data_IF_424199182083
#
_entry.id   IF_424199182083
#
_cell.length_a   1.000
_cell.length_b   1.000
_cell.length_c   1.000
_cell.angle_alpha   90.00
_cell.angle_beta   90.00
_cell.angle_gamma   90.00
#
_symmetry.space_group_name_H-M   'P 1'
#
loop_
_entity.id
_entity.type
_entity.pdbx_description
1 polymer ?
#
# COMPACT_ATOMS: atom_id res chain seq x y z
N UNK A 1 17.51 -18.79 -22.26
CA UNK A 1 17.86 -17.70 -21.41
C UNK A 1 17.46 -16.90 -21.73
N UNK A 2 16.82 -16.89 -23.27
CA UNK A 2 15.79 -15.81 -23.62
C UNK A 2 14.18 -15.37 -22.18
N UNK A 3 13.77 -17.02 -21.72
CA UNK A 3 12.87 -16.98 -21.39
C UNK A 3 12.98 -16.51 -19.65
N UNK A 4 14.30 -16.46 -19.26
CA UNK A 4 14.62 -16.18 -18.07
C UNK A 4 14.45 -14.37 -17.52
N UNK A 5 15.10 -13.97 -18.47
CA UNK A 5 15.88 -12.16 -18.95
C UNK A 5 14.39 -11.49 -18.93
N UNK A 6 13.10 -12.16 -19.75
CA UNK A 6 11.62 -11.63 -19.73
C UNK A 6 11.05 -11.99 -18.62
N UNK A 7 10.98 -12.85 -17.29
CA UNK A 7 10.47 -12.74 -16.58
C UNK A 7 10.75 -11.85 -15.02
N UNK A 8 12.53 -11.63 -15.69
CA UNK A 8 12.86 -10.93 -14.89
C UNK A 8 12.75 -9.40 -15.26
N UNK A 9 12.86 -8.92 -16.31
CA UNK A 9 11.81 -7.53 -16.69
C UNK A 9 10.86 -7.26 -16.37
N UNK A 10 9.53 -8.28 -16.22
CA UNK A 10 8.12 -8.09 -15.83
C UNK A 10 8.19 -8.44 -14.32
N UNK A 11 8.93 -8.86 -13.56
CA UNK A 11 9.39 -8.37 -12.38
C UNK A 11 9.67 -7.48 -11.85
N UNK A 12 10.79 -6.84 -12.58
CA UNK A 12 11.06 -5.67 -11.97
C UNK A 12 10.00 -4.50 -12.26
N UNK A 13 9.13 -4.53 -13.67
CA UNK A 13 8.49 -3.71 -13.84
C UNK A 13 7.14 -3.81 -12.81
N UNK A 14 7.02 -4.99 -12.39
CA UNK A 14 6.01 -4.98 -10.97
C UNK A 14 6.16 -4.64 -10.14
N UNK A 15 7.21 -4.45 -9.52
CA UNK A 15 7.73 -3.45 -8.19
C UNK A 15 7.95 -2.03 -8.42
N UNK A 16 8.22 -1.74 -9.80
CA UNK A 16 8.27 -0.28 -10.05
C UNK A 16 6.27 0.23 -9.65
N UNK A 17 5.66 -0.60 -10.60
CA UNK A 17 4.22 -0.11 -10.69
C UNK A 17 3.70 -0.24 -9.42
N UNK A 18 3.71 -1.03 -8.01
CA UNK A 18 3.34 -1.26 -6.88
C UNK A 18 3.75 -0.12 -6.38
N UNK A 19 5.29 0.13 -6.30
CA UNK A 19 6.05 0.84 -6.19
C UNK A 19 5.11 2.57 -5.90
N UNK A 20 4.78 3.07 -7.14
CA UNK A 20 4.22 4.27 -7.90
C UNK A 20 2.50 3.85 -7.15
N UNK A 21 1.69 3.11 -7.10
CA UNK A 21 0.50 3.08 -6.56
C UNK A 21 0.61 2.72 -4.86
N UNK A 22 1.77 2.62 -4.18
CA UNK A 22 1.66 2.42 -3.11
C UNK A 22 2.16 3.94 -2.55
N UNK A 23 2.87 4.54 -2.82
CA UNK A 23 3.05 5.98 -3.00
C UNK A 23 1.85 6.73 -3.38
N UNK A 24 1.33 6.64 -4.12
CA UNK A 24 -0.31 7.14 -4.88
C UNK A 24 -1.37 6.42 -3.64
N UNK A 25 -1.36 6.27 -3.15
CA UNK A 25 -2.48 5.93 -2.01
C UNK A 25 -1.84 6.10 -0.60
N UNK A 26 -0.85 6.71 -0.43
CA UNK A 26 -0.07 6.72 0.60
C UNK A 26 -0.87 8.44 0.82
N UNK A 27 -0.33 9.68 -0.42
CA UNK A 27 -0.83 10.57 -0.96
C UNK A 27 -2.40 10.85 -0.31
N UNK A 28 -2.77 9.71 -1.36
CA UNK A 28 -4.64 10.03 -0.86
C UNK A 28 -5.04 9.53 0.26
N UNK A 29 -4.61 9.27 1.80
CA UNK A 29 -4.67 8.85 2.61
C UNK A 29 -4.41 10.02 3.49
N UNK A 30 -3.49 10.60 3.03
CA UNK A 30 -3.12 11.98 3.52
C UNK A 30 -4.49 13.24 3.39
N UNK A 31 -4.70 13.47 2.41
CA UNK A 31 -6.01 14.16 1.74
C UNK A 31 -6.82 13.83 1.99
N UNK A 32 -7.62 12.44 2.70
CA UNK A 32 -8.68 12.20 3.67
C UNK A 32 -8.30 12.83 4.82
N UNK A 33 -7.65 12.45 5.69
CA UNK A 33 -6.87 12.40 6.49
C UNK A 33 -6.93 14.18 7.10
N UNK A 34 -6.29 15.32 6.05
CA UNK A 34 -6.53 16.83 6.08
C UNK A 34 -8.66 16.93 6.70
N UNK A 35 -8.76 16.42 5.82
CA UNK A 35 -10.56 16.51 4.80
C UNK A 35 -11.15 15.72 6.27
N UNK A 36 -10.64 15.04 7.26
CA UNK A 36 -11.40 14.64 8.48
C UNK A 36 -10.98 15.68 10.09
N UNK A 37 -10.03 16.08 9.83
CA UNK A 37 -9.46 17.42 10.73
C UNK A 37 -10.44 18.70 10.11
N UNK A 38 -10.49 19.06 9.15
CA UNK A 38 -11.24 20.18 8.72
C UNK A 38 -12.83 19.62 9.39
N UNK A 39 -13.02 18.49 9.32
CA UNK A 39 -14.54 18.05 10.07
C UNK A 39 -14.92 18.09 11.80
N UNK A 40 -13.21 17.91 12.10
CA UNK A 40 -13.18 17.77 13.53
C UNK A 40 -13.41 19.12 13.81
N UNK A 41 -12.81 19.92 13.17
CA UNK A 41 -12.75 21.37 13.57
C UNK A 41 -13.99 22.37 13.66
N UNK A 42 -14.77 22.05 12.78
CA UNK A 42 -16.54 22.40 12.82
C UNK A 42 -16.98 21.92 14.42
N UNK A 43 -16.63 21.58 15.19
CA UNK A 43 -17.07 20.46 16.42
C UNK A 43 -18.27 19.79 16.40
N UNK A 44 -18.12 18.42 15.89
CA UNK A 44 -19.32 18.08 15.11
C UNK A 44 -20.06 17.45 16.71
N UNK A 45 -21.23 16.74 17.02
CA UNK A 45 -21.46 15.72 18.19
C UNK A 45 -20.64 15.08 18.35
N UNK A 46 -20.93 14.42 19.45
CA UNK A 46 -20.01 13.35 19.93
C UNK A 46 -19.96 11.80 19.04
N UNK A 47 -21.20 11.62 18.39
CA UNK A 47 -21.35 10.37 17.96
C UNK A 47 -20.22 10.99 17.02
N UNK A 48 -20.31 11.52 16.16
CA UNK A 48 -19.34 12.07 14.99
C UNK A 48 -17.66 11.91 15.27
N UNK A 49 -17.59 12.53 16.07
CA UNK A 49 -16.29 12.01 17.00
C UNK A 49 -16.17 10.76 17.31
N UNK A 50 -16.58 10.02 17.95
CA UNK A 50 -16.08 8.36 17.58
C UNK A 50 -16.08 8.20 16.31
N UNK A 51 -16.80 8.07 15.38
CA UNK A 51 -16.28 8.03 14.15
C UNK A 51 -15.31 8.32 13.58
N UNK A 52 -14.71 9.86 13.64
CA UNK A 52 -13.85 10.45 12.83
C UNK A 52 -12.42 9.76 14.01
N UNK A 53 -12.27 9.60 15.34
CA UNK A 53 -11.30 8.53 15.59
C UNK A 53 -11.16 7.04 15.32
N UNK A 54 -12.10 6.57 14.73
CA UNK A 54 -12.38 5.43 14.02
C UNK A 54 -11.56 5.47 12.76
N UNK A 55 -11.92 5.94 12.02
CA UNK A 55 -11.36 6.50 10.61
C UNK A 55 -9.64 7.07 10.66
N UNK A 56 -9.52 7.81 11.71
CA UNK A 56 -7.54 7.97 12.14
C UNK A 56 -7.28 7.12 12.76
N UNK A 57 -7.62 5.73 13.13
CA UNK A 57 -6.69 4.54 13.60
C UNK A 57 -6.77 3.78 12.19
N UNK A 58 -7.84 3.68 11.50
CA UNK A 58 -7.32 2.76 9.73
C UNK A 58 -6.76 3.47 9.29
N UNK A 59 -6.52 5.10 8.90
CA UNK A 59 -5.65 5.90 8.34
C UNK A 59 -4.55 5.40 9.17
N UNK A 60 -4.03 5.21 10.29
CA UNK A 60 -2.73 5.34 10.84
C UNK A 60 -2.41 3.66 10.55
N UNK A 61 -3.03 2.52 10.50
CA UNK A 61 -2.72 1.70 10.32
C UNK A 61 -2.52 1.06 8.76
N UNK A 62 -3.80 1.84 7.81
CA UNK A 62 -3.18 1.84 6.37
C UNK A 62 -1.42 2.21 5.85
N UNK A 63 -1.39 3.44 6.77
CA UNK A 63 -0.12 3.92 6.69
C UNK A 63 0.91 3.23 6.85
N UNK A 64 0.90 2.67 7.80
CA UNK A 64 1.85 0.88 8.71
C UNK A 64 1.85 0.01 7.72
N UNK A 65 0.90 -0.65 6.98
CA UNK A 65 1.01 -1.52 5.63
C UNK A 65 1.38 -1.07 4.72
N UNK A 66 1.67 0.39 4.37
CA UNK A 66 2.04 0.75 3.32
C UNK A 66 3.75 0.64 3.32
N UNK A 67 4.21 1.03 4.38
CA UNK A 67 5.34 1.38 5.01
C UNK A 67 6.08 0.13 4.63
N UNK A 68 5.28 -1.29 5.11
CA UNK A 68 5.75 -2.55 5.29
C UNK A 68 5.75 -2.90 3.75
N UNK A 69 4.97 -2.34 3.11
CA UNK A 69 5.14 -3.11 1.60
C UNK A 69 6.40 -2.44 1.09
N UNK A 70 6.46 -1.06 1.08
CA UNK A 70 7.36 -0.74 0.34
C UNK A 70 8.97 -0.53 0.89
N UNK A 71 9.21 -1.13 1.95
CA UNK A 71 10.23 -2.18 2.20
C UNK A 71 10.20 -3.47 1.76
N UNK A 72 9.25 -4.35 1.96
CA UNK A 72 9.22 -5.29 0.85
C UNK A 72 9.51 -5.46 -0.23
N UNK A 73 9.02 -4.22 -1.11
CA UNK A 73 9.01 -4.31 -2.25
C UNK A 73 11.01 -4.00 -2.67
N UNK A 74 11.53 -2.84 -1.67
CA UNK A 74 12.79 -2.12 -1.99
C UNK A 74 13.77 -3.89 -1.55
N UNK A 75 13.64 -4.67 -0.41
CA UNK A 75 14.26 -5.51 -0.05
C UNK A 75 14.51 -6.51 -1.50
N UNK A 76 13.16 -7.01 -2.14
CA UNK A 76 13.01 -7.42 -3.17
C UNK A 76 14.02 -7.00 -4.68
N UNK A 77 13.83 -5.66 -4.77
CA UNK A 77 14.38 -4.91 -5.91
C UNK A 77 15.82 -5.19 -5.94
N UNK A 78 16.71 -5.33 -4.55
CA UNK A 78 18.13 -5.43 -3.83
C UNK A 78 18.54 -6.53 -4.40
N UNK A 79 17.50 -7.81 -3.87
CA UNK A 79 18.06 -9.31 -4.41
C UNK A 79 18.10 -9.82 -5.61
N UNK A 80 17.23 -9.22 -7.18
CA UNK A 80 16.70 -9.40 -8.08
C UNK A 80 18.20 -8.91 -8.59
N UNK A 81 18.95 -7.22 -7.95
CA UNK A 81 19.95 -6.41 -8.92
C UNK A 81 21.58 -7.71 -8.34
N UNK A 82 21.05 -7.91 -7.12
CA UNK A 82 22.39 -8.71 -6.83
C UNK A 82 22.40 -10.19 -7.00
N UNK A 83 21.25 -10.62 -7.90
CA UNK A 83 21.08 -11.87 -8.93
C UNK A 83 21.43 -11.99 -9.83
N UNK A 84 21.75 -11.37 -11.03
CA UNK A 84 22.11 -10.16 -11.85
C UNK A 84 23.48 -9.89 -12.10
N UNK A 85 24.17 -9.87 -10.41
CA UNK A 85 25.70 -10.13 -10.72
C UNK A 85 26.53 -11.70 -10.49
N UNK A 86 25.38 -12.55 -9.84
CA UNK A 86 25.85 -13.69 -9.41
C UNK A 86 25.16 -15.13 -9.93
N UNK A 87 25.08 -15.49 -11.13
CA UNK A 87 24.49 -16.63 -11.55
C UNK A 87 23.48 -18.38 -10.90
N UNK A 88 23.81 -17.70 -9.45
CA UNK A 88 24.16 -19.31 -9.03
C UNK A 88 23.16 -19.10 -7.90
N UNK A 89 21.57 -18.23 -7.61
CA UNK A 89 20.78 -18.08 -6.22
C UNK A 89 19.36 -18.00 -6.92
N UNK A 90 19.45 -18.36 -7.77
CA UNK A 90 17.92 -19.05 -8.58
C UNK A 90 17.20 -20.15 -7.81
N UNK A 91 17.75 -20.97 -6.78
CA UNK A 91 16.96 -20.97 -5.74
C UNK A 91 16.41 -20.58 -4.08
N UNK A 92 16.71 -18.83 -3.76
CA UNK A 92 16.28 -18.72 -2.79
C UNK A 92 15.23 -17.66 -2.69
N UNK A 93 15.06 -17.20 -4.27
CA UNK A 93 14.23 -16.23 -4.51
C UNK A 93 12.43 -17.30 -4.71
N UNK A 94 12.24 -18.18 -5.04
CA UNK A 94 11.13 -19.10 -4.85
C UNK A 94 10.93 -19.27 -3.63
N UNK A 95 11.52 -19.06 -2.34
CA UNK A 95 11.17 -19.68 -1.34
C UNK A 95 10.79 -18.43 -0.38
N UNK A 96 10.23 -17.24 -0.76
CA UNK A 96 10.11 -16.19 0.47
C UNK A 96 8.30 -16.76 0.15
N UNK A 97 8.23 -17.55 1.37
CA UNK A 97 6.37 -18.30 1.71
C UNK A 97 5.15 -17.39 1.46
N UNK A 98 5.49 -15.98 1.03
CA UNK A 98 4.38 -14.95 0.84
C UNK A 98 4.93 -13.94 -0.04
N UNK A 99 3.36 -15.12 -1.35
CA UNK A 99 3.90 -13.65 -2.64
C UNK A 99 3.25 -12.18 -1.99
N UNK A 100 4.35 -11.35 -2.22
CA UNK A 100 4.16 -9.79 -2.18
C UNK A 100 3.23 -9.66 -2.76
N UNK A 101 2.80 -10.14 -4.85
CA UNK A 101 1.40 -10.15 -5.40
C UNK A 101 0.27 -9.90 -4.45
N UNK A 102 0.12 -11.41 -3.56
CA UNK A 102 -0.81 -11.40 -2.65
C UNK A 102 -1.31 -10.72 -1.41
N UNK A 103 -0.15 -9.95 -1.22
CA UNK A 103 0.05 -8.63 0.03
C UNK A 103 -0.74 -7.71 -0.48
N UNK A 104 -0.10 -7.35 -1.98
CA UNK A 104 -0.29 -6.31 -2.61
C UNK A 104 -2.04 -6.29 -3.00
N UNK A 105 -2.31 -7.42 -3.16
CA UNK A 105 -4.05 -7.87 -3.72
C UNK A 105 -4.80 -7.34 -2.56
N UNK A 106 -4.58 -7.64 -1.82
CA UNK A 106 -5.53 -7.59 0.15
C UNK A 106 -5.04 -6.39 0.30
N UNK A 107 -3.66 -5.76 0.19
CA UNK A 107 -4.13 -4.47 0.37
C UNK A 107 -4.85 -3.27 -0.60
N UNK A 108 -4.83 -3.38 -1.97
CA UNK A 108 -5.46 -2.59 -2.40
C UNK A 108 -7.29 -2.95 -2.38
N UNK A 109 -7.26 -4.19 -2.40
CA UNK A 109 -8.94 -4.45 -1.63
C UNK A 109 -9.13 -3.78 -0.20
N UNK A 110 -8.60 -3.58 0.64
CA UNK A 110 -8.75 -3.50 1.78
C UNK A 110 -8.65 -1.74 1.39
N UNK A 111 -7.60 -1.01 0.95
CA UNK A 111 -7.45 0.31 0.61
C UNK A 111 -8.74 0.82 -0.37
N UNK A 112 -9.49 -0.05 -0.90
CA UNK A 112 -10.53 0.55 -1.81
C UNK A 112 -11.99 0.89 -1.00
N UNK A 113 -12.12 -0.74 -0.11
CA UNK A 113 -13.08 -0.68 0.82
C UNK A 113 -13.32 0.91 2.06
N UNK A 114 -11.52 1.18 2.48
CA UNK A 114 -11.92 2.31 3.64
C UNK A 114 -12.11 3.13 2.58
N UNK A 115 -11.52 3.60 1.75
CA UNK A 115 -11.88 4.81 0.50
C UNK A 115 -13.13 5.41 0.36
N UNK A 116 -14.13 3.85 -0.10
CA UNK A 116 -15.66 3.83 -0.16
C UNK A 116 -16.11 4.54 1.30
N UNK A 117 -16.14 3.82 2.10
CA UNK A 117 -16.34 4.51 3.50
C UNK A 117 -16.30 6.10 3.93
N UNK A 118 -14.84 6.21 3.91
CA UNK A 118 -14.53 7.79 3.77
C UNK A 118 -15.41 8.40 3.27
N UNK A 119 -15.33 8.12 1.93
CA UNK A 119 -16.29 9.06 0.84
C UNK A 119 -17.46 8.81 1.51
N UNK A 120 -18.11 8.04 1.41
CA UNK A 120 -19.57 7.59 1.86
C UNK A 120 -19.63 9.21 3.26
N UNK A 121 -18.75 8.97 3.92
CA UNK A 121 -18.90 9.53 5.52
C UNK A 121 -18.85 11.16 4.75
N UNK A 122 -17.71 11.34 4.09
CA UNK A 122 -17.51 12.53 3.79
C UNK A 122 -18.74 13.19 3.48
N UNK A 123 -19.47 12.66 2.14
CA UNK A 123 -20.41 13.08 1.86
C UNK A 123 -21.87 13.16 2.47
N UNK A 124 -21.93 12.45 3.61
CA UNK A 124 -22.65 12.91 5.21
C UNK A 124 -22.01 13.90 6.09
N UNK A 125 -21.35 14.61 6.04
CA UNK A 125 -20.99 15.90 6.59
C UNK A 125 -20.38 16.98 6.11
N UNK A 126 -19.97 16.89 4.80
CA UNK A 126 -19.49 18.08 3.95
C UNK A 126 -21.33 19.22 4.00
#
# INVERSE_FOLDING_TARGET
>A
MHTKLLYLSDLKFNLDVWKRELKFHKNEIHEFEEKLEDIAARTPGKDVMAALEGYQNKIIREREVIGQLLQKIRKKRRIIESTDMNEEIDGRLRVEQHPLRDDMKIYIKLHYELKEELMDFLLRYL
#
